data_IF_976278609245
#
_entry.id   IF_976278609245
#
_cell.length_a   1.000
_cell.length_b   1.000
_cell.length_c   1.000
_cell.angle_alpha   90.00
_cell.angle_beta   90.00
_cell.angle_gamma   90.00
#
_symmetry.space_group_name_H-M   'P 1'
#
loop_
_entity.id
_entity.type
_entity.pdbx_description
1 polymer ?
#
# COMPACT_ATOMS: atom_id res chain seq x y z
N UNK A 1 27.26 -2.31 17.34
CA UNK A 1 25.43 -2.50 16.73
C UNK A 1 25.17 -1.49 15.87
N UNK A 2 25.62 -0.32 15.72
CA UNK A 2 25.79 0.95 14.72
C UNK A 2 26.59 0.92 13.89
N UNK A 3 28.07 0.29 13.85
CA UNK A 3 29.09 0.51 13.62
C UNK A 3 29.23 -0.45 11.46
N UNK A 4 28.35 -1.72 12.28
CA UNK A 4 27.72 -2.58 10.54
C UNK A 4 26.77 -2.06 9.77
N UNK A 5 25.59 -1.15 10.36
CA UNK A 5 25.32 -0.55 9.69
C UNK A 5 25.60 0.93 8.26
N UNK A 6 26.39 0.97 8.45
CA UNK A 6 27.27 2.28 7.80
C UNK A 6 27.92 1.92 6.07
N UNK A 7 27.56 0.50 5.72
CA UNK A 7 28.23 -0.14 4.56
C UNK A 7 26.50 0.19 3.65
N UNK A 8 26.35 1.81 3.37
CA UNK A 8 24.85 1.88 2.40
C UNK A 8 26.01 1.53 0.98
N UNK A 9 25.27 0.73 0.33
CA UNK A 9 25.41 0.12 -0.72
C UNK A 9 24.68 1.03 -2.38
N UNK A 10 23.40 1.10 -1.76
CA UNK A 10 22.08 1.74 -2.23
C UNK A 10 21.55 2.35 -1.72
N UNK A 11 21.33 3.97 -2.10
CA UNK A 11 20.52 4.75 -1.71
C UNK A 11 19.37 5.30 -3.07
N UNK A 12 18.09 5.23 -2.85
CA UNK A 12 17.82 6.11 -3.77
C UNK A 12 16.27 6.60 -3.50
N UNK A 13 15.83 7.15 -4.06
CA UNK A 13 14.11 8.14 -3.94
C UNK A 13 13.60 6.94 -5.08
N UNK A 14 12.40 6.87 -4.75
CA UNK A 14 11.00 6.54 -5.40
C UNK A 14 10.23 7.18 -5.07
N UNK A 15 9.47 8.02 -6.19
CA UNK A 15 8.38 9.05 -6.44
C UNK A 15 7.39 8.19 -7.48
N UNK A 16 6.20 7.21 -6.72
CA UNK A 16 5.19 6.99 -7.58
C UNK A 16 3.87 7.89 -6.91
N UNK A 17 3.99 8.91 -6.28
CA UNK A 17 2.75 9.65 -5.57
C UNK A 17 2.58 8.80 -4.25
N UNK A 18 0.78 8.58 -3.94
CA UNK A 18 0.45 7.93 -3.34
C UNK A 18 1.09 6.40 -2.46
N UNK A 19 1.53 5.39 -3.99
CA UNK A 19 2.27 4.27 -3.90
C UNK A 19 3.68 4.19 -3.18
N UNK A 20 4.20 5.53 -3.41
CA UNK A 20 5.47 5.36 -3.14
C UNK A 20 6.54 4.78 -1.98
N UNK A 21 5.85 4.78 -0.89
CA UNK A 21 6.20 3.97 0.18
C UNK A 21 6.02 2.10 0.08
N UNK A 22 5.03 1.99 -0.72
CA UNK A 22 4.30 0.48 -0.68
C UNK A 22 5.45 -0.25 -1.69
N UNK A 23 6.02 0.86 -3.60
CA UNK A 23 6.63 0.58 -4.32
C UNK A 23 8.44 0.40 -3.34
N UNK A 24 8.77 1.03 -2.82
CA UNK A 24 10.21 1.59 -1.68
C UNK A 24 10.45 0.08 -0.90
N UNK A 25 9.32 -0.79 -0.78
CA UNK A 25 9.38 -1.36 0.17
C UNK A 25 9.29 -2.97 -0.64
N UNK A 26 9.09 -2.63 -2.20
CA UNK A 26 8.56 -4.33 -3.07
C UNK A 26 10.33 -3.80 -3.57
N UNK A 27 10.87 -2.89 -3.92
CA UNK A 27 11.96 -2.51 -4.20
C UNK A 27 13.16 -3.59 -3.28
N UNK A 28 13.26 -2.66 -2.15
CA UNK A 28 13.83 -3.22 -1.16
C UNK A 28 13.56 -4.69 -0.87
N UNK A 29 12.40 -5.55 -0.96
CA UNK A 29 12.31 -7.23 -0.73
C UNK A 29 13.53 -7.79 -2.08
N UNK A 30 13.61 -6.93 -2.65
CA UNK A 30 13.70 -7.23 -4.39
C UNK A 30 15.10 -7.67 -3.69
N UNK A 31 15.89 -6.50 -3.62
CA UNK A 31 17.39 -6.30 -3.59
C UNK A 31 17.52 -7.49 -2.30
N UNK A 32 17.05 -7.49 -0.72
CA UNK A 32 16.92 -8.39 -0.44
C UNK A 32 17.25 -10.08 -0.81
N UNK A 33 16.18 -10.10 -0.94
CA UNK A 33 16.01 -11.73 -1.84
C UNK A 33 16.61 -12.33 -2.89
N UNK A 34 17.46 -10.91 -3.50
CA UNK A 34 18.66 -11.43 -4.56
C UNK A 34 20.19 -11.50 -3.76
N UNK A 35 19.98 -11.16 -2.33
CA UNK A 35 21.01 -11.31 -1.66
C UNK A 35 22.28 -10.10 -2.01
N UNK A 36 21.73 -8.96 -2.61
CA UNK A 36 23.02 -8.26 -2.88
C UNK A 36 22.87 -6.93 -1.42
N UNK A 37 21.38 -6.65 -0.94
CA UNK A 37 21.94 -6.19 0.64
C UNK A 37 21.81 -7.23 1.45
N UNK A 38 22.08 -6.94 2.46
CA UNK A 38 21.51 -7.70 4.07
C UNK A 38 20.43 -7.23 4.93
N UNK A 39 20.27 -5.72 4.81
CA UNK A 39 19.27 -4.57 4.86
C UNK A 39 19.06 -3.62 4.39
N UNK A 40 17.48 -3.28 4.61
CA UNK A 40 16.56 -2.02 4.29
C UNK A 40 16.24 -1.35 5.33
N UNK A 41 16.38 0.09 5.21
CA UNK A 41 15.98 1.10 5.57
C UNK A 41 14.80 1.61 4.25
N UNK A 42 13.87 1.47 4.70
CA UNK A 42 12.33 1.95 3.88
C UNK A 42 11.52 3.14 4.54
N UNK A 43 12.11 4.38 4.33
CA UNK A 43 11.43 5.74 4.98
C UNK A 43 10.35 6.53 3.82
N UNK A 44 9.30 6.82 4.14
CA UNK A 44 8.87 7.96 3.62
C UNK A 44 7.96 9.08 4.18
N UNK A 45 7.76 10.54 3.46
CA UNK A 45 7.69 11.51 4.62
C UNK A 45 7.06 12.19 3.38
N UNK A 46 5.14 12.73 3.74
CA UNK A 46 4.86 13.74 2.94
C UNK A 46 4.20 14.79 4.04
N UNK A 47 4.85 15.90 3.64
CA UNK A 47 5.14 16.91 4.79
C UNK A 47 4.48 18.10 3.96
N UNK A 48 3.38 18.96 4.37
CA UNK A 48 3.25 20.38 3.50
C UNK A 48 3.68 21.31 4.30
N UNK A 49 4.76 22.14 3.77
CA UNK A 49 5.44 23.47 3.90
C UNK A 49 5.23 24.45 3.60
N UNK A 50 4.02 24.37 2.94
CA UNK A 50 3.36 25.76 2.72
C UNK A 50 1.59 25.68 2.50
N UNK A 51 0.61 26.70 2.90
CA UNK A 51 -0.58 26.64 2.43
C UNK A 51 -0.99 26.03 1.15
N UNK A 52 -0.36 27.04 0.25
CA UNK A 52 -0.75 26.57 -0.87
C UNK A 52 -0.87 25.18 -1.50
N UNK A 53 0.34 23.85 -1.11
CA UNK A 53 0.42 22.77 -1.12
C UNK A 53 -1.10 22.20 -0.66
N UNK A 54 -1.37 22.49 0.24
CA UNK A 54 -2.64 22.48 0.79
C UNK A 54 -4.13 22.43 -0.18
N UNK A 55 -4.15 23.91 -0.39
CA UNK A 55 -5.00 24.70 -0.71
C UNK A 55 -4.81 24.76 -2.74
N UNK A 56 -4.06 24.29 -3.15
CA UNK A 56 -4.04 23.57 -4.44
C UNK A 56 -5.24 22.92 -5.25
N UNK A 57 -6.63 23.78 -4.84
CA UNK A 57 -7.67 23.35 -5.21
C UNK A 57 -8.10 22.64 -7.01
N UNK A 58 -7.06 23.32 -7.60
CA UNK A 58 -7.31 23.38 -8.90
C UNK A 58 -7.25 21.81 -9.87
N UNK A 59 -6.29 21.64 -9.16
CA UNK A 59 -5.71 19.60 -9.48
C UNK A 59 -6.39 18.68 -9.01
N UNK A 60 -7.40 19.10 -7.69
CA UNK A 60 -7.78 18.10 -6.73
C UNK A 60 -8.94 18.27 -7.21
N UNK A 61 -10.02 18.88 -7.57
CA UNK A 61 -11.08 19.15 -7.67
C UNK A 61 -11.81 17.56 -7.99
N UNK A 62 -12.77 17.16 -7.13
CA UNK A 62 -13.44 15.74 -7.19
C UNK A 62 -12.80 14.58 -6.48
N UNK A 63 -11.29 14.89 -5.89
CA UNK A 63 -10.77 13.87 -5.19
C UNK A 63 -10.48 14.79 -4.03
N UNK A 64 -10.40 16.30 -3.50
CA UNK A 64 -10.60 16.44 -2.26
C UNK A 64 -11.89 16.43 -1.05
N UNK A 65 -11.99 15.90 -0.56
CA UNK A 65 -12.74 15.79 0.53
C UNK A 65 -13.34 17.27 0.40
N UNK A 66 -15.06 17.74 0.69
CA UNK A 66 -15.43 19.11 0.87
C UNK A 66 -15.76 18.92 2.51
N UNK A 67 -16.25 17.44 2.90
CA UNK A 67 -16.87 17.44 3.81
C UNK A 67 -15.49 17.37 4.95
N UNK A 68 -14.38 17.21 5.31
CA UNK A 68 -12.94 17.45 5.52
C UNK A 68 -12.83 15.49 5.85
N UNK A 69 -13.26 14.86 5.81
CA UNK A 69 -13.38 13.96 6.26
C UNK A 69 -12.90 12.23 4.94
N UNK A 70 -12.58 11.05 5.19
CA UNK A 70 -12.56 10.64 4.09
C UNK A 70 -13.65 9.46 4.92
N UNK A 71 -14.61 9.25 3.77
CA UNK A 71 -16.04 8.09 3.84
C UNK A 71 -15.69 7.44 3.11
N UNK A 72 -14.44 6.46 3.43
CA UNK A 72 -14.08 5.00 2.68
C UNK A 72 -14.99 4.23 2.83
N UNK A 73 -15.56 3.54 1.74
CA UNK A 73 -16.74 2.61 1.15
C UNK A 73 -18.16 2.88 1.61
N UNK A 74 -18.04 4.44 2.00
CA UNK A 74 -19.57 5.10 2.30
C UNK A 74 -20.03 6.01 0.87
N UNK A 75 -21.32 5.67 1.03
CA UNK A 75 -22.17 6.45 -0.15
C UNK A 75 -21.84 7.88 -0.10
N UNK A 76 -21.77 8.47 1.09
CA UNK A 76 -21.25 9.50 1.38
C UNK A 76 -19.44 10.27 0.85
N UNK A 77 -19.19 8.85 0.74
CA UNK A 77 -17.98 9.25 -0.46
C UNK A 77 -17.44 11.00 -1.66
N UNK A 78 -16.74 11.52 -0.96
CA UNK A 78 -16.93 13.05 -1.66
C UNK A 78 -15.06 13.58 -2.01
N UNK A 79 -14.31 12.55 -1.39
CA UNK A 79 -13.03 12.28 -1.59
C UNK A 79 -12.02 12.34 -0.54
N UNK A 80 -10.81 12.33 -0.69
CA UNK A 80 -9.88 12.00 0.64
C UNK A 80 -9.33 13.64 1.21
N UNK A 81 -8.83 13.64 2.40
CA UNK A 81 -8.20 14.59 2.75
C UNK A 81 -6.56 14.49 2.87
N UNK A 82 -5.90 15.40 3.10
CA UNK A 82 -4.35 15.46 3.20
C UNK A 82 -3.99 15.66 4.34
N UNK A 83 -2.97 14.63 4.36
CA UNK A 83 -2.15 14.04 6.09
C UNK A 83 -0.80 14.11 5.67
N UNK A 84 -0.07 14.63 6.68
CA UNK A 84 1.22 14.71 7.01
C UNK A 84 1.49 13.40 7.88
N UNK A 85 2.57 12.70 7.56
CA UNK A 85 3.18 11.62 7.89
C UNK A 85 4.90 11.35 8.08
N UNK A 86 5.69 10.73 8.50
CA UNK A 86 6.58 10.79 8.70
C UNK A 86 7.17 8.77 8.70
N UNK A 87 7.41 8.01 8.53
CA UNK A 87 7.47 6.66 8.63
C UNK A 87 8.77 5.89 7.89
N UNK A 88 9.27 4.92 9.02
CA UNK A 88 10.62 4.53 8.41
C UNK A 88 10.00 3.32 9.28
N UNK A 89 10.49 1.77 8.21
CA UNK A 89 10.43 0.51 8.43
C UNK A 89 11.98 -0.03 8.14
N UNK A 90 12.82 -1.15 8.99
CA UNK A 90 14.16 -1.54 9.05
C UNK A 90 13.04 -3.21 8.18
N UNK A 91 13.93 -2.95 7.03
CA UNK A 91 13.11 -5.00 6.64
C UNK A 91 14.93 -5.77 6.63
N UNK A 92 14.67 -6.84 6.89
CA UNK A 92 16.11 -8.04 6.54
C UNK A 92 14.93 -9.71 6.38
N UNK A 93 16.27 -10.31 5.98
CA UNK A 93 15.78 -11.51 5.69
C UNK A 93 15.31 -12.00 6.66
N UNK A 94 14.44 -13.42 7.02
CA UNK A 94 13.65 -13.52 7.91
C UNK A 94 14.89 -14.39 8.31
N UNK A 95 15.73 -15.11 7.67
CA UNK A 95 16.93 -16.09 7.91
C UNK A 95 18.29 -15.68 9.05
N UNK A 96 18.45 -14.03 8.85
CA UNK A 96 19.58 -13.19 9.13
C UNK A 96 18.83 -12.71 10.16
N UNK A 97 17.53 -12.25 10.42
CA UNK A 97 16.92 -11.80 11.98
C UNK A 97 17.31 -13.00 12.99
N UNK A 98 16.29 -13.72 12.52
CA UNK A 98 16.39 -14.89 13.51
C UNK A 98 17.82 -15.22 13.85
N UNK A 99 19.11 -15.61 13.21
CA UNK A 99 19.96 -15.50 13.63
C UNK A 99 21.13 -14.70 14.29
N UNK A 100 20.73 -13.28 13.97
CA UNK A 100 20.79 -11.83 14.87
C UNK A 100 19.93 -11.98 15.90
N UNK A 101 18.94 -12.87 15.87
CA UNK A 101 18.10 -12.43 16.93
C UNK A 101 17.14 -10.89 17.14
N UNK A 102 17.34 -10.17 16.04
CA UNK A 102 16.56 -9.54 16.08
C UNK A 102 14.99 -8.83 15.86
N UNK A 103 14.43 -8.25 17.04
CA UNK A 103 12.84 -8.38 16.59
C UNK A 103 12.22 -8.26 15.76
N UNK A 104 11.27 -9.37 15.68
CA UNK A 104 10.70 -9.36 14.10
C UNK A 104 9.05 -9.26 14.85
N UNK A 105 8.66 -8.06 13.70
CA UNK A 105 7.55 -7.52 13.94
C UNK A 105 6.69 -8.09 13.25
N UNK A 106 6.64 -8.21 11.96
CA UNK A 106 5.73 -9.01 11.16
C UNK A 106 6.90 -9.37 10.18
N UNK A 107 6.01 -10.71 9.48
CA UNK A 107 7.17 -11.14 7.65
C UNK A 107 6.37 -10.55 6.95
N UNK A 108 6.84 -10.04 5.83
CA UNK A 108 6.35 -9.78 4.41
C UNK A 108 6.58 -10.98 3.45
N UNK A 109 5.35 -11.69 3.41
CA UNK A 109 5.34 -13.00 2.68
C UNK A 109 5.88 -13.04 0.99
N UNK A 110 5.08 -11.62 0.52
CA UNK A 110 5.13 -11.42 -1.37
C UNK A 110 4.84 -9.97 -1.08
N UNK A 111 5.10 -9.48 -2.59
CA UNK A 111 5.03 -7.85 -2.03
C UNK A 111 4.86 -8.28 -4.25
N UNK A 112 4.25 -7.17 -4.73
CA UNK A 112 3.74 -7.09 -6.06
C UNK A 112 3.72 -5.53 -6.56
N UNK A 113 4.33 -5.16 -7.41
CA UNK A 113 4.13 -3.95 -7.90
C UNK A 113 3.30 -4.21 -9.67
N UNK A 114 2.38 -3.19 -9.93
CA UNK A 114 2.24 -3.10 -11.73
C UNK A 114 2.22 -1.63 -12.04
N UNK A 115 1.25 -1.52 -12.94
CA UNK A 115 0.47 0.00 -14.07
C UNK A 115 -0.58 -0.87 -14.24
N UNK A 116 -1.53 0.13 -13.95
CA UNK A 116 -3.48 -0.13 -14.87
C UNK A 116 -2.98 0.29 -15.96
N UNK A 117 -2.04 0.60 -16.70
CA UNK A 117 -2.27 0.38 -18.15
C UNK A 117 -2.77 1.65 -18.83
N UNK A 118 -3.32 1.03 -19.97
CA UNK A 118 -4.43 2.22 -20.59
C UNK A 118 -6.04 2.49 -19.86
N UNK A 119 -6.08 3.38 -18.79
CA UNK A 119 -7.43 3.47 -18.84
C UNK A 119 -8.42 4.59 -18.91
N UNK A 120 -9.84 5.19 -19.14
CA UNK A 120 -10.30 6.53 -19.72
C UNK A 120 -9.64 7.42 -19.38
N UNK A 121 -8.82 8.08 -17.90
CA UNK A 121 -8.04 9.12 -17.46
C UNK A 121 -7.37 8.61 -16.54
N UNK A 122 -6.43 10.06 -16.30
CA UNK A 122 -4.92 9.49 -15.50
C UNK A 122 -5.10 9.13 -14.14
N UNK A 123 -6.58 9.65 -13.37
CA UNK A 123 -7.32 9.13 -12.05
C UNK A 123 -8.27 8.22 -11.89
N UNK A 124 -8.23 7.20 -13.11
CA UNK A 124 -8.98 6.16 -12.85
C UNK A 124 -8.18 5.07 -13.47
N UNK A 125 -8.98 4.46 -12.00
CA UNK A 125 -8.67 3.46 -11.40
C UNK A 125 -8.74 2.14 -12.24
N UNK A 126 -7.76 1.10 -12.25
CA UNK A 126 -8.56 -0.30 -12.84
C UNK A 126 -8.66 -1.78 -11.56
N UNK A 127 -9.96 -2.14 -11.50
CA UNK A 127 -10.02 -3.31 -10.86
C UNK A 127 -9.19 -4.84 -11.30
N UNK A 128 -8.70 -4.70 -12.65
CA UNK A 128 -8.30 -6.18 -13.08
C UNK A 128 -6.69 -5.38 -12.81
N UNK A 129 -6.10 -4.39 -13.07
CA UNK A 129 -4.83 -4.68 -12.96
C UNK A 129 -4.85 -4.56 -10.56
N UNK A 130 -5.32 -3.97 -10.35
CA UNK A 130 -5.38 -3.98 -9.29
C UNK A 130 -5.26 -5.73 -8.38
N UNK A 131 -7.00 -6.79 -8.82
CA UNK A 131 -6.70 -7.79 -8.77
C UNK A 131 -5.80 -8.45 -9.06
N UNK A 132 -5.15 -8.47 -10.56
CA UNK A 132 -3.52 -9.13 -10.69
C UNK A 132 -2.40 -8.45 -9.93
N UNK A 133 -2.37 -7.61 -9.24
CA UNK A 133 -1.02 -7.33 -8.66
C UNK A 133 -1.49 -8.11 -7.30
N UNK A 134 -3.13 -8.13 -6.75
CA UNK A 134 -2.97 -8.99 -5.95
C UNK A 134 -2.59 -10.31 -5.86
N UNK A 135 -2.94 -11.11 -7.12
CA UNK A 135 -2.48 -12.26 -7.43
C UNK A 135 -1.32 -12.97 -7.59
N UNK A 136 -0.73 -11.47 -8.14
CA UNK A 136 1.21 -11.44 -8.34
C UNK A 136 1.72 -11.63 -6.55
N UNK A 137 1.17 -10.51 -5.90
CA UNK A 137 1.87 -10.84 -4.52
C UNK A 137 1.53 -12.41 -3.82
N UNK A 138 0.29 -13.05 -4.06
CA UNK A 138 0.39 -14.61 -3.59
C UNK A 138 1.25 -15.41 -3.87
N UNK A 139 0.92 -15.24 -5.61
CA UNK A 139 2.32 -16.44 -5.99
C UNK A 139 3.81 -15.59 -5.88
N UNK A 140 4.01 -14.63 -6.21
CA UNK A 140 4.90 -14.33 -5.10
C UNK A 140 5.84 -15.02 -3.96
N UNK A 141 3.90 -15.03 -2.91
CA UNK A 141 4.34 -15.36 -1.45
C UNK A 141 4.46 -17.03 -1.57
N UNK A 142 3.99 -17.86 -2.78
CA UNK A 142 4.07 -18.99 -2.82
C UNK A 142 2.96 -19.75 -1.75
N UNK A 143 2.32 -18.56 -1.60
CA UNK A 143 0.60 -19.12 -1.04
C UNK A 143 -0.69 -19.24 -1.78
N UNK A 144 -0.91 -20.74 -1.72
CA UNK A 144 -1.89 -21.07 -3.10
C UNK A 144 -3.54 -21.11 -2.07
N UNK A 145 -3.61 -21.17 -0.92
CA UNK A 145 -4.45 -20.80 0.03
C UNK A 145 -4.97 -19.41 0.13
N UNK A 146 -6.19 -19.14 -0.46
CA UNK A 146 -5.99 -17.31 -0.46
C UNK A 146 -7.10 -17.64 1.00
N UNK A 147 -8.05 -18.21 1.01
CA UNK A 147 -9.35 -18.45 1.90
C UNK A 147 -8.38 -18.21 3.31
N UNK A 148 -7.48 -18.17 3.68
CA UNK A 148 -6.84 -17.95 5.23
C UNK A 148 -6.21 -16.40 5.55
N UNK A 149 -6.81 -15.49 4.16
CA UNK A 149 -6.64 -13.97 4.19
C UNK A 149 -7.72 -13.22 5.28
N UNK A 150 -7.69 -13.28 6.43
CA UNK A 150 -8.63 -12.73 7.98
C UNK A 150 -8.82 -11.18 7.46
N UNK A 151 -7.76 -10.25 6.67
CA UNK A 151 -7.95 -8.88 6.59
C UNK A 151 -7.74 -8.63 4.80
N UNK A 152 -8.53 -7.08 4.56
CA UNK A 152 -7.46 -6.46 3.00
C UNK A 152 -7.42 -5.04 4.00
N UNK A 153 -6.32 -4.76 3.55
CA UNK A 153 -6.07 -3.04 3.95
C UNK A 153 -5.91 -2.14 2.72
N UNK A 154 -7.10 -1.71 2.44
CA UNK A 154 -7.55 -0.83 1.03
C UNK A 154 -6.73 0.14 0.80
N UNK A 155 -6.65 0.86 0.17
CA UNK A 155 -6.34 2.24 -0.40
C UNK A 155 -7.44 3.17 0.08
N UNK A 156 -9.20 2.88 0.16
CA UNK A 156 -9.92 3.32 0.46
C UNK A 156 -9.99 4.68 0.98
N UNK A 157 -9.91 5.65 -0.24
CA UNK A 157 -9.27 6.91 -0.30
C UNK A 157 -11.01 7.73 -0.18
N UNK A 158 -12.21 7.19 -0.29
CA UNK A 158 -13.46 7.92 -0.02
C UNK A 158 -13.26 8.52 -1.13
N UNK A 159 -13.40 8.57 -2.27
CA UNK A 159 -14.00 8.62 -3.94
C UNK A 159 -14.62 7.45 -4.16
N UNK A 160 -15.67 8.56 -4.73
CA UNK A 160 -16.70 7.90 -5.62
C UNK A 160 -16.81 7.15 -6.79
N UNK A 161 -15.37 7.25 -7.43
CA UNK A 161 -15.04 6.81 -9.07
C UNK A 161 -13.62 5.41 -8.04
N UNK A 162 -12.74 5.47 -7.02
CA UNK A 162 -11.98 4.79 -6.37
C UNK A 162 -12.32 3.56 -6.13
N UNK A 163 -13.21 3.81 -4.69
CA UNK A 163 -14.05 2.79 -3.56
C UNK A 163 -14.44 1.67 -4.18
N UNK A 164 -15.44 1.94 -5.78
CA UNK A 164 -15.99 0.21 -6.16
C UNK A 164 -14.92 -0.47 -6.39
N UNK A 165 -14.16 0.98 -7.56
CA UNK A 165 -13.01 0.27 -8.40
C UNK A 165 -12.39 -1.00 -7.49
N UNK A 166 -11.99 -0.29 -6.48
CA UNK A 166 -11.17 -1.22 -5.68
C UNK A 166 -11.40 -2.36 -4.66
N UNK A 167 -13.07 -2.20 -4.60
CA UNK A 167 -13.91 -3.57 -4.05
C UNK A 167 -14.27 -4.47 -4.68
N UNK A 168 -13.81 -4.44 -6.37
CA UNK A 168 -14.77 -4.70 -7.20
C UNK A 168 -13.10 -5.37 -7.61
N UNK A 169 -11.88 -4.98 -7.39
CA UNK A 169 -10.90 -5.67 -7.81
C UNK A 169 -10.66 -6.50 -6.70
N UNK A 170 -10.83 -6.09 -5.35
CA UNK A 170 -10.47 -7.05 -4.15
C UNK A 170 -11.30 -8.71 -4.21
N UNK A 171 -12.86 -8.17 -4.36
CA UNK A 171 -13.91 -9.34 -4.59
C UNK A 171 -13.45 -10.22 -6.00
N UNK A 172 -13.13 -9.43 -6.75
CA UNK A 172 -12.86 -10.44 -7.87
C UNK A 172 -11.57 -11.80 -7.53
N UNK A 173 -10.55 -11.60 -6.51
CA UNK A 173 -9.65 -12.49 -5.94
C UNK A 173 -10.78 -13.03 -4.92
N UNK A 174 -11.34 -12.65 -4.06
CA UNK A 174 -11.27 -13.20 -2.59
C UNK A 174 -12.96 -13.90 -2.80
N UNK A 175 -13.44 -13.75 -3.62
CA UNK A 175 -14.88 -13.75 -3.13
C UNK A 175 -15.57 -15.54 -3.37
N UNK A 176 -14.78 -15.92 -4.56
CA UNK A 176 -14.86 -17.21 -4.66
C UNK A 176 -14.61 -18.15 -3.28
N UNK A 177 -13.76 -17.36 -2.14
CA UNK A 177 -12.97 -18.10 -1.18
C UNK A 177 -14.06 -17.76 0.06
N UNK A 178 -15.29 -16.97 -0.18
CA UNK A 178 -15.77 -16.38 0.89
C UNK A 178 -17.24 -17.45 1.14
N UNK A 179 -18.14 -17.01 1.97
CA UNK A 179 -19.34 -17.17 2.72
C UNK A 179 -19.83 -16.24 3.42
N UNK A 180 -21.09 -16.00 3.34
CA UNK A 180 -21.69 -15.23 4.29
C UNK A 180 -21.59 -15.38 5.89
N UNK A 181 -20.99 -16.51 6.17
CA UNK A 181 -20.49 -16.94 7.55
C UNK A 181 -18.94 -16.80 7.92
N UNK A 182 -18.38 -16.73 6.21
CA UNK A 182 -16.75 -16.34 6.70
C UNK A 182 -16.16 -15.30 5.28
N UNK A 183 -17.15 -13.54 6.33
CA UNK A 183 -16.40 -12.92 4.89
C UNK A 183 -14.93 -12.43 5.27
N UNK A 184 -14.89 -11.74 4.03
CA UNK A 184 -12.93 -11.27 4.11
C UNK A 184 -13.69 -9.76 4.64
N UNK A 185 -13.08 -9.07 5.58
CA UNK A 185 -12.72 -8.32 6.13
C UNK A 185 -12.14 -7.39 5.60
N UNK A 186 -12.40 -6.14 5.02
CA UNK A 186 -11.90 -5.00 4.52
C UNK A 186 -11.52 -3.90 5.28
N UNK A 187 -10.96 -2.87 4.89
CA UNK A 187 -10.76 -1.20 6.12
C UNK A 187 -9.86 -0.48 5.32
N UNK A 188 -9.64 0.69 5.71
CA UNK A 188 -8.75 1.46 5.60
C UNK A 188 -8.35 2.35 6.74
N UNK A 189 -6.94 2.38 6.75
CA UNK A 189 -6.34 3.59 7.66
C UNK A 189 -6.70 4.90 7.51
N UNK A 190 -7.26 5.27 5.91
CA UNK A 190 -7.82 6.20 5.58
C UNK A 190 -9.20 6.73 6.32
N UNK A 191 -9.79 5.85 6.77
CA UNK A 191 -10.68 5.86 7.47
C UNK A 191 -10.49 6.83 9.17
N UNK A 192 -11.56 7.58 9.28
CA UNK A 192 -11.20 8.72 10.64
C UNK A 192 -12.38 8.44 11.16
N UNK A 193 -12.83 7.41 12.26
CA UNK A 193 -13.82 7.42 12.98
C UNK A 193 -13.89 8.65 14.29
N UNK A 194 -14.68 9.50 14.20
CA UNK A 194 -14.97 10.26 15.27
C UNK A 194 -14.84 9.77 16.33
#
# INVERSE_FOLDING_TARGET
>A
MLRDLLVIHYSMTIDTACSGALVSVDVACRYLNSREISGAIVAASNIYLSPEHVMDEGSMRGVASTSGKCHTFDIKADGYIKAEAVNAVMLKRLDDAIRDRDPIRAIIRGSATNSDGRTPGIASPSSEAQAAAIRAAYAHAGITDISATAYVECHGTGTQAGDPIEVDGVASVFSQYRSPEHPLIIGSVSFQSN
#
